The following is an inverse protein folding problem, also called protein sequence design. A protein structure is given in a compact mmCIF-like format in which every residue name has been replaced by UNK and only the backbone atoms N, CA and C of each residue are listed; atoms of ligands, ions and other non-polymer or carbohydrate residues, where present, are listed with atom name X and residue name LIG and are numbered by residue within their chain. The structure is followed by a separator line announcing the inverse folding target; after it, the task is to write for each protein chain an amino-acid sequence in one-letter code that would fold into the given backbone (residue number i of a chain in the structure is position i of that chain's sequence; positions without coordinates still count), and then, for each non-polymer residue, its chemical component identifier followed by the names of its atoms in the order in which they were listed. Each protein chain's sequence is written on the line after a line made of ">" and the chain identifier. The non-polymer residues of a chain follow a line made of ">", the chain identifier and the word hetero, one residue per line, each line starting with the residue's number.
data_IF_252590879682
#
_entry.id   IF_252590879682
#
_cell.length_a   1.000
_cell.length_b   1.000
_cell.length_c   1.000
_cell.angle_alpha   90.00
_cell.angle_beta   90.00
_cell.angle_gamma   90.00
#
_symmetry.space_group_name_H-M   'P 1'
#
loop_
_entity.id
_entity.type
_entity.pdbx_description
1 polymer ?
#
# COMPACT_ATOMS: atom_id res chain seq x y z
N UNK A 1 -41.17 -2.11 26.93
CA UNK A 1 -39.80 -2.27 27.53
C UNK A 1 -38.86 -2.14 26.25
N UNK A 2 -37.91 -0.85 25.65
CA UNK A 2 -37.35 -0.38 24.80
C UNK A 2 -35.75 -1.21 25.10
N UNK A 3 -35.13 -1.67 23.98
CA UNK A 3 -33.81 -2.15 24.09
C UNK A 3 -32.65 -0.98 23.96
N UNK A 4 -31.85 -0.67 24.99
CA UNK A 4 -30.79 0.23 25.19
C UNK A 4 -30.05 0.43 23.96
N UNK A 5 -29.56 1.76 23.51
CA UNK A 5 -29.02 2.37 22.69
C UNK A 5 -27.50 2.51 23.12
N UNK A 6 -27.11 1.22 21.78
CA UNK A 6 -25.56 1.68 21.89
C UNK A 6 -25.41 3.29 20.91
N UNK A 7 -24.44 3.49 22.44
CA UNK A 7 -23.06 4.84 22.23
C UNK A 7 -21.76 4.62 21.29
N UNK A 8 -22.19 5.12 20.64
CA UNK A 8 -20.91 4.81 19.71
C UNK A 8 -19.48 5.07 20.09
N UNK A 9 -18.66 4.36 20.40
CA UNK A 9 -17.24 4.09 21.02
C UNK A 9 -16.15 4.51 19.93
N UNK A 10 -15.66 5.48 20.96
CA UNK A 10 -14.49 5.95 20.83
C UNK A 10 -13.89 6.72 20.04
N UNK A 11 -13.88 7.71 20.12
CA UNK A 11 -13.30 8.92 20.13
C UNK A 11 -11.64 9.02 19.48
N UNK A 12 -11.29 9.06 18.08
CA UNK A 12 -10.11 9.81 17.89
C UNK A 12 -9.62 10.96 18.60
N UNK A 13 -8.69 10.78 19.63
CA UNK A 13 -8.07 11.49 20.38
C UNK A 13 -7.26 12.91 19.49
N UNK A 14 -8.41 14.16 19.14
CA UNK A 14 -7.75 15.25 18.51
C UNK A 14 -6.47 15.66 18.73
N UNK A 15 -4.91 15.46 19.02
CA UNK A 15 -3.96 16.22 19.31
C UNK A 15 -3.98 17.30 18.50
N UNK A 16 -3.81 18.50 19.55
CA UNK A 16 -3.85 19.87 18.86
C UNK A 16 -2.59 19.78 18.06
N UNK A 17 -2.79 20.80 16.93
CA UNK A 17 -1.79 21.16 15.67
C UNK A 17 -1.10 22.62 16.84
N UNK A 18 0.32 22.92 16.99
CA UNK A 18 0.78 23.78 17.21
C UNK A 18 1.57 24.36 15.86
N UNK A 19 0.86 25.45 15.42
CA UNK A 19 1.47 25.66 13.52
C UNK A 19 2.95 26.44 14.60
N UNK A 20 3.28 26.63 13.92
CA UNK A 20 4.50 26.97 13.23
C UNK A 20 4.96 27.75 12.36
N UNK A 21 4.92 29.10 12.02
CA UNK A 21 5.42 29.38 11.00
C UNK A 21 6.59 29.22 10.64
N UNK A 22 6.91 29.86 9.72
CA UNK A 22 8.59 29.92 8.80
C UNK A 22 9.02 28.97 7.66
N UNK A 23 8.76 29.96 6.48
CA UNK A 23 10.00 30.90 5.86
C UNK A 23 9.56 30.17 4.09
N UNK A 24 9.26 31.91 3.71
CA UNK A 24 8.58 31.86 1.98
C UNK A 24 10.09 31.30 1.38
N UNK A 25 10.58 30.68 0.66
CA UNK A 25 11.45 30.67 -0.53
C UNK A 25 10.58 30.87 -2.13
N UNK A 26 10.77 31.88 -2.62
CA UNK A 26 10.16 32.29 -3.59
C UNK A 26 11.06 31.65 -5.40
N UNK A 27 10.45 30.39 -5.28
CA UNK A 27 10.83 29.93 -6.66
C UNK A 27 10.33 30.14 -7.83
N UNK A 28 10.09 30.95 -8.98
CA UNK A 28 9.82 31.46 -9.82
C UNK A 28 10.09 30.13 -11.32
N UNK A 29 8.92 29.09 -11.26
CA UNK A 29 9.01 28.74 -12.17
C UNK A 29 7.73 28.66 -13.13
N UNK A 30 7.60 28.86 -14.31
CA UNK A 30 6.68 28.83 -15.32
C UNK A 30 5.18 28.02 -15.12
N UNK A 31 4.04 28.61 -14.81
CA UNK A 31 2.58 27.79 -15.95
C UNK A 31 2.17 27.04 -15.69
N UNK A 32 2.42 26.42 -14.47
CA UNK A 32 1.53 25.17 -13.82
C UNK A 32 0.30 25.65 -12.49
N UNK A 33 -0.76 25.40 -13.09
CA UNK A 33 -2.02 25.63 -12.17
C UNK A 33 -1.10 24.89 -11.08
N UNK A 34 -1.32 25.49 -9.44
CA UNK A 34 -0.65 25.07 -8.24
C UNK A 34 -1.82 24.21 -7.45
N UNK A 35 -0.80 22.66 -7.94
CA UNK A 35 -1.66 21.51 -7.29
C UNK A 35 -2.42 21.82 -5.66
N UNK A 36 -3.32 22.52 -5.48
CA UNK A 36 -3.77 21.77 -4.41
C UNK A 36 -3.97 20.66 -3.87
N UNK A 37 -2.39 20.08 -2.97
CA UNK A 37 -2.50 18.94 -2.05
C UNK A 37 -3.79 18.80 -1.00
N UNK A 38 -4.15 17.17 -1.08
CA UNK A 38 -5.62 16.90 0.29
C UNK A 38 -4.33 15.93 0.76
N UNK A 39 -4.53 15.73 2.02
CA UNK A 39 -4.45 14.54 2.90
C UNK A 39 -5.44 13.84 3.73
N UNK A 40 -4.81 12.12 3.89
CA UNK A 40 -5.87 11.06 4.48
C UNK A 40 -4.70 10.33 5.10
N UNK A 41 -5.81 10.19 6.39
CA UNK A 41 -5.36 9.10 6.94
C UNK A 41 -5.92 7.67 7.30
N UNK A 42 -5.30 6.73 6.32
CA UNK A 42 -6.10 5.50 6.50
C UNK A 42 -5.47 4.59 8.19
N UNK A 43 -6.25 3.99 8.97
CA UNK A 43 -6.27 3.07 9.84
C UNK A 43 -5.66 1.68 8.83
N UNK A 44 -4.70 0.74 9.01
CA UNK A 44 -4.35 -0.19 8.66
C UNK A 44 -4.10 -1.65 9.27
N UNK A 45 -4.04 -3.03 9.30
CA UNK A 45 -3.29 -3.70 10.07
C UNK A 45 -1.69 -3.78 10.01
N UNK A 46 -1.17 -2.67 9.31
CA UNK A 46 0.47 -2.74 9.09
C UNK A 46 0.45 -1.15 9.86
N UNK A 47 -0.44 -0.66 10.41
CA UNK A 47 -0.28 0.83 11.12
C UNK A 47 -0.89 1.66 10.02
N UNK A 48 -0.97 2.93 10.64
CA UNK A 48 -1.66 4.03 9.79
C UNK A 48 -0.80 4.27 8.25
N UNK A 49 -1.13 4.67 7.62
CA UNK A 49 -1.04 4.87 6.36
C UNK A 49 -1.66 6.31 5.25
N UNK A 50 -0.59 7.23 5.45
CA UNK A 50 -0.67 8.89 4.95
C UNK A 50 -0.73 8.77 3.21
N UNK A 51 -1.97 9.27 2.80
CA UNK A 51 -2.26 9.50 1.45
C UNK A 51 -2.25 10.82 0.61
N UNK A 52 -1.63 11.13 -0.11
CA UNK A 52 -1.51 12.30 -0.62
C UNK A 52 -2.19 12.72 -1.90
N UNK A 53 -2.18 13.43 -2.52
CA UNK A 53 -3.20 13.96 -3.64
C UNK A 53 -3.83 14.79 -3.90
N UNK A 54 -4.17 15.43 -5.39
CA UNK A 54 -4.59 16.38 -6.04
C UNK A 54 -6.51 15.88 -6.83
N UNK A 55 -7.08 17.05 -7.12
CA UNK A 55 -7.31 16.44 -8.00
C UNK A 55 -7.67 15.81 -9.46
N UNK A 56 -6.16 15.85 -10.12
CA UNK A 56 -5.70 15.31 -10.66
C UNK A 56 -5.08 13.98 -10.49
N UNK A 57 -4.84 13.74 -9.20
CA UNK A 57 -4.13 12.16 -9.22
C UNK A 57 -3.49 12.13 -7.81
N UNK A 58 -3.51 10.73 -7.25
CA UNK A 58 -2.27 10.46 -6.08
C UNK A 58 -1.04 11.17 -6.41
N UNK A 59 -0.39 12.17 -5.10
CA UNK A 59 1.00 12.29 -4.80
C UNK A 59 1.83 11.30 -4.10
N UNK A 60 1.32 10.65 -3.10
CA UNK A 60 2.27 9.58 -2.18
C UNK A 60 1.54 8.94 -1.46
N UNK A 61 1.46 7.85 -1.22
CA UNK A 61 1.37 6.98 -0.36
C UNK A 61 2.49 6.52 0.52
N UNK A 62 2.33 6.66 1.81
CA UNK A 62 3.57 6.59 2.91
C UNK A 62 3.31 5.38 3.92
N UNK A 63 3.94 4.39 3.75
CA UNK A 63 3.55 3.47 4.78
C UNK A 63 4.47 3.64 6.20
N UNK A 64 4.14 3.12 7.17
CA UNK A 64 4.29 3.36 8.51
C UNK A 64 5.91 2.99 8.88
N UNK A 65 6.75 3.40 9.53
CA UNK A 65 7.90 2.62 9.94
C UNK A 65 7.86 2.04 10.99
N UNK A 66 7.47 0.83 11.01
CA UNK A 66 6.75 0.36 12.36
C UNK A 66 8.15 -0.82 12.57
N UNK A 67 8.92 -1.02 13.50
CA UNK A 67 9.37 -2.30 14.43
C UNK A 67 8.21 -3.73 14.73
N UNK A 68 7.09 -2.89 14.83
CA UNK A 68 6.13 -3.91 15.97
C UNK A 68 4.61 -3.58 15.14
N UNK A 69 3.97 -4.87 14.44
CA UNK A 69 2.78 -4.68 13.42
C UNK A 69 1.53 -4.22 14.75
N UNK A 70 0.54 -3.64 14.54
CA UNK A 70 -0.12 -3.31 15.68
C UNK A 70 -1.31 -4.41 16.29
N UNK A 71 -1.81 -4.72 17.68
CA UNK A 71 -1.75 -6.25 17.91
C UNK A 71 -3.46 -5.80 18.31
N UNK A 72 -4.44 -7.10 18.63
CA UNK A 72 -5.72 -6.70 19.32
C UNK A 72 -6.41 -5.87 18.01
N UNK A 73 -7.13 -4.55 19.31
CA UNK A 73 -8.79 -3.83 19.05
C UNK A 73 -7.87 -2.68 17.38
N UNK A 74 -6.53 -2.61 17.82
CA UNK A 74 -5.83 -1.80 16.79
C UNK A 74 -5.72 -2.59 15.48
N UNK A 75 -5.86 -4.00 15.22
CA UNK A 75 -5.38 -4.79 14.29
C UNK A 75 -6.85 -4.92 13.57
N UNK A 76 -7.99 -4.84 14.23
CA UNK A 76 -9.47 -5.14 14.13
C UNK A 76 -10.23 -3.74 13.27
N UNK A 77 -9.95 -2.55 13.91
CA UNK A 77 -10.21 -1.08 13.56
C UNK A 77 -9.88 -1.05 12.42
N UNK A 78 -8.97 -2.27 11.07
CA UNK A 78 -8.42 -1.88 10.43
C UNK A 78 -9.43 -1.48 8.85
N UNK A 79 -8.92 -0.49 8.15
CA UNK A 79 -9.63 0.37 6.76
C UNK A 79 -10.60 1.48 7.40
N UNK A 80 -10.49 1.78 8.54
CA UNK A 80 -11.19 3.35 8.57
C UNK A 80 -9.91 4.47 8.13
N UNK A 81 -10.96 5.29 7.53
CA UNK A 81 -9.96 6.65 7.42
C UNK A 81 -10.27 8.01 9.01
N UNK A 82 -8.87 7.89 9.65
CA UNK A 82 -9.86 8.76 10.16
C UNK A 82 -9.04 10.00 10.20
N UNK A 83 -8.51 10.34 9.49
CA UNK A 83 -8.05 12.32 9.27
C UNK A 83 -8.90 12.18 7.83
N UNK A 84 -9.20 13.37 7.13
CA UNK A 84 -9.01 13.99 5.89
C UNK A 84 -10.22 13.28 5.00
N UNK A 85 -11.46 13.06 5.83
CA UNK A 85 -12.54 12.51 5.20
C UNK A 85 -13.59 13.05 4.84
N UNK A 86 -13.09 14.28 5.13
CA UNK A 86 -14.10 15.77 4.49
C UNK A 86 -13.67 16.07 3.43
N UNK A 87 -14.33 16.44 2.27
CA UNK A 87 -13.54 17.17 1.02
C UNK A 87 -12.50 16.30 0.34
N UNK A 88 -12.57 14.79 0.51
CA UNK A 88 -11.55 14.57 -0.59
C UNK A 88 -11.98 14.65 -1.97
N UNK A 89 -10.50 14.56 -2.65
CA UNK A 89 -10.48 14.36 -4.30
C UNK A 89 -10.95 13.26 -4.60
N UNK A 90 -11.36 12.78 -5.45
CA UNK A 90 -12.04 11.70 -6.50
C UNK A 90 -10.49 10.67 -6.08
N UNK A 91 -9.55 10.71 -6.58
CA UNK A 91 -7.97 10.06 -6.60
C UNK A 91 -8.08 9.65 -5.34
N UNK A 92 -8.31 10.04 -4.41
CA UNK A 92 -7.93 10.24 -2.68
C UNK A 92 -9.36 9.29 -2.35
N UNK A 93 -10.80 9.36 -2.74
CA UNK A 93 -11.73 8.40 -2.46
C UNK A 93 -11.39 7.16 -2.80
N UNK A 94 -10.87 6.83 -4.23
CA UNK A 94 -10.70 5.70 -5.08
C UNK A 94 -9.43 4.97 -4.45
N UNK A 95 -8.36 5.58 -3.98
CA UNK A 95 -7.35 5.16 -2.77
C UNK A 95 -7.62 4.80 -1.73
N UNK A 96 -8.69 5.48 -1.15
CA UNK A 96 -8.88 4.82 0.39
C UNK A 96 -9.90 3.71 0.15
N UNK A 97 -10.66 3.56 -1.02
CA UNK A 97 -11.54 2.03 -0.96
C UNK A 97 -11.08 0.99 -1.68
N UNK A 98 -9.93 1.28 -2.50
CA UNK A 98 -8.86 0.04 -3.22
C UNK A 98 -7.84 -0.33 -1.80
N UNK A 99 -7.48 0.69 -1.21
CA UNK A 99 -6.62 0.32 0.12
C UNK A 99 -7.94 -0.51 1.06
N UNK A 100 -8.73 -0.67 1.16
CA UNK A 100 -9.96 -0.93 2.26
C UNK A 100 -10.18 -2.46 1.65
N UNK A 101 -10.32 -2.25 0.12
CA UNK A 101 -10.88 -3.52 -0.47
C UNK A 101 -9.40 -4.59 -0.11
N UNK A 102 -8.25 -3.73 -0.69
CA UNK A 102 -6.74 -4.77 -0.16
C UNK A 102 -6.53 -5.60 1.27
N UNK A 103 -7.23 -4.77 2.12
CA UNK A 103 -7.16 -5.15 3.46
C UNK A 103 -7.78 -6.39 3.97
N UNK A 104 -9.33 -5.98 3.69
CA UNK A 104 -10.23 -6.14 4.12
C UNK A 104 -11.13 -7.60 3.32
N UNK A 105 -11.26 -6.93 1.84
CA UNK A 105 -12.24 -7.86 1.20
C UNK A 105 -11.66 -7.64 -0.42
N UNK A 106 -10.13 -8.17 -0.53
CA UNK A 106 -9.35 -8.45 -1.61
C UNK A 106 -10.20 -9.23 -2.83
N UNK A 107 -11.19 -10.08 -2.56
CA UNK A 107 -12.05 -10.67 -4.04
C UNK A 107 -12.47 -9.38 -4.76
N UNK A 108 -12.73 -8.16 -4.15
CA UNK A 108 -13.45 -6.95 -4.73
C UNK A 108 -12.69 -5.96 -5.48
N UNK A 109 -11.23 -6.28 -5.35
CA UNK A 109 -10.29 -5.18 -5.59
C UNK A 109 -9.90 -5.24 -7.09
N UNK A 110 -10.15 -6.50 -8.09
CA UNK A 110 -10.07 -6.34 -9.08
C UNK A 110 -11.54 -5.85 -9.83
N UNK A 111 -12.17 -5.28 -9.23
CA UNK A 111 -13.60 -4.66 -9.68
C UNK A 111 -13.10 -2.67 -9.40
N UNK A 112 -12.45 -2.84 -8.59
CA UNK A 112 -11.99 -0.84 -8.62
C UNK A 112 -11.31 -0.31 -9.53
N UNK A 113 -11.29 0.87 -9.45
CA UNK A 113 -10.50 1.30 -10.71
C UNK A 113 -9.28 1.45 -9.84
N UNK A 114 -7.88 1.18 -10.61
CA UNK A 114 -6.23 2.16 -10.37
C UNK A 114 -6.71 3.79 -9.72
N UNK A 115 -6.54 4.24 -8.85
CA UNK A 115 -6.55 5.64 -8.78
C UNK A 115 -5.89 6.33 -9.77
N UNK A 116 -6.01 7.49 -10.37
CA UNK A 116 -4.76 8.53 -11.19
C UNK A 116 -3.52 8.55 -10.24
N UNK A 117 -2.75 8.59 -11.02
CA UNK A 117 -1.20 9.13 -11.01
C UNK A 117 -0.57 10.49 -10.93
N UNK A 118 -0.45 11.55 -9.69
CA UNK A 118 -0.10 12.23 -9.85
C UNK A 118 1.33 13.04 -9.63
N UNK A 119 2.53 12.25 -10.34
CA UNK A 119 3.99 12.45 -9.47
C UNK A 119 4.95 12.35 -10.78
N UNK A 120 5.93 13.37 -10.24
CA UNK A 120 6.82 13.34 -11.44
C UNK A 120 7.61 12.21 -12.04
N UNK A 121 7.99 11.50 -11.00
CA UNK A 121 8.48 10.01 -11.38
C UNK A 121 7.62 8.99 -12.01
N UNK A 122 5.85 9.47 -12.46
CA UNK A 122 5.38 8.32 -12.96
C UNK A 122 4.85 9.05 -14.16
N UNK A 123 5.08 10.81 -14.54
CA UNK A 123 4.98 11.64 -15.67
C UNK A 123 6.21 11.26 -16.86
N UNK A 124 7.16 11.35 -15.98
CA UNK A 124 8.36 11.56 -16.59
C UNK A 124 9.14 10.28 -17.63
N UNK A 125 9.28 10.33 -18.96
CA UNK A 125 9.89 9.14 -19.61
C UNK A 125 11.09 8.94 -18.89
N UNK A 126 11.00 7.30 -18.50
CA UNK A 126 12.38 6.69 -17.42
C UNK A 126 12.53 5.33 -17.76
N UNK A 127 13.35 4.68 -17.29
CA UNK A 127 13.31 3.24 -17.02
C UNK A 127 12.64 3.19 -15.56
N UNK A 128 12.69 3.94 -14.33
CA UNK A 128 12.04 4.24 -13.21
C UNK A 128 10.73 3.85 -13.29
N UNK A 129 9.94 4.94 -13.97
CA UNK A 129 8.39 4.98 -14.54
C UNK A 129 8.39 3.58 -15.40
N UNK A 130 9.21 3.09 -16.52
CA UNK A 130 9.11 1.81 -16.88
C UNK A 130 8.97 0.65 -16.32
N UNK A 131 9.68 0.64 -15.30
CA UNK A 131 9.74 -0.25 -13.80
C UNK A 131 8.58 -0.39 -13.06
N UNK A 132 8.33 0.28 -13.01
CA UNK A 132 7.35 0.80 -12.06
C UNK A 132 5.68 0.76 -12.50
N UNK A 133 5.82 0.96 -13.96
CA UNK A 133 4.54 0.69 -14.36
C UNK A 133 4.45 -0.85 -15.34
N UNK A 134 5.46 -1.60 -15.09
CA UNK A 134 5.52 -3.07 -15.64
C UNK A 134 5.17 -4.11 -14.28
N UNK A 135 5.74 -3.11 -12.85
CA UNK A 135 5.38 -3.90 -11.87
C UNK A 135 3.80 -4.06 -12.11
N UNK A 136 3.21 -2.84 -11.64
CA UNK A 136 2.09 -2.88 -11.86
C UNK A 136 0.94 -3.36 -12.59
N UNK A 137 1.10 -3.81 -13.74
CA UNK A 137 0.46 -4.20 -14.86
C UNK A 137 1.29 -5.76 -14.68
N UNK A 138 2.22 -6.44 -14.86
CA UNK A 138 2.46 -7.80 -14.79
C UNK A 138 2.67 -8.62 -13.61
N UNK A 139 2.89 -8.15 -12.09
CA UNK A 139 2.45 -8.51 -11.24
C UNK A 139 1.48 -9.04 -10.77
N UNK A 140 0.95 -9.67 -10.38
CA UNK A 140 -0.52 -9.92 -9.79
C UNK A 140 -0.12 -10.24 -8.40
N UNK A 141 -1.42 -9.77 -8.18
CA UNK A 141 -1.97 -10.29 -6.48
C UNK A 141 -1.74 -11.91 -6.21
N UNK A 142 -0.81 -11.93 -4.76
CA UNK A 142 -0.27 -12.85 -4.46
C UNK A 142 0.82 -13.92 -5.38
N UNK A 143 1.47 -13.09 -5.80
CA UNK A 143 2.72 -13.29 -7.01
C UNK A 143 3.90 -12.44 -6.64
N UNK A 144 5.44 -13.21 -6.74
CA UNK A 144 5.95 -12.63 -5.75
C UNK A 144 7.43 -12.74 -7.31
N UNK A 145 7.75 -11.52 -7.68
CA UNK A 145 9.39 -11.70 -8.48
C UNK A 145 10.75 -11.22 -7.99
N UNK A 146 11.71 -11.59 -8.73
CA UNK A 146 12.97 -11.31 -8.24
C UNK A 146 13.42 -9.99 -8.90
N UNK A 147 14.20 -8.77 -7.92
CA UNK A 147 15.31 -7.70 -9.25
C UNK A 147 15.38 -8.29 -10.59
N UNK A 148 15.60 -9.47 -10.54
CA UNK A 148 16.27 -9.62 -12.21
C UNK A 148 14.96 -10.25 -12.67
N UNK A 149 14.23 -11.00 -12.42
CA UNK A 149 12.63 -11.43 -12.99
C UNK A 149 12.18 -9.74 -13.78
N UNK A 150 12.25 -8.69 -12.46
CA UNK A 150 11.15 -7.95 -12.86
C UNK A 150 12.36 -6.53 -13.98
N UNK A 151 13.26 -6.79 -14.12
CA UNK A 151 14.95 -6.78 -15.21
C UNK A 151 14.17 -6.52 -16.23
N UNK A 152 13.99 -8.09 -16.26
CA UNK A 152 13.56 -8.94 -17.35
C UNK A 152 12.18 -8.24 -18.76
N UNK A 153 11.78 -8.53 -17.37
CA UNK A 153 9.85 -8.21 -17.55
C UNK A 153 9.96 -6.39 -18.14
N UNK A 154 10.99 -5.57 -17.68
CA UNK A 154 10.90 -4.63 -17.99
C UNK A 154 11.91 -4.16 -18.91
N UNK A 155 12.34 -5.19 -20.05
CA UNK A 155 13.56 -5.30 -20.86
C UNK A 155 14.73 -4.69 -20.65
N UNK A 156 15.34 -4.84 -19.97
CA UNK A 156 16.13 -4.42 -19.73
C UNK A 156 17.08 -5.15 -18.28
N UNK A 157 17.55 -6.67 -18.80
CA UNK A 157 18.21 -8.04 -18.10
C UNK A 157 18.97 -7.95 -17.26
N UNK A 158 19.74 -6.69 -17.57
CA UNK A 158 21.01 -6.15 -16.41
C UNK A 158 20.69 -4.95 -15.85
N UNK A 159 19.45 -4.48 -15.75
CA UNK A 159 18.93 -3.52 -14.95
C UNK A 159 18.74 -3.52 -13.44
N UNK A 160 19.21 -4.94 -13.41
CA UNK A 160 18.60 -5.13 -11.51
C UNK A 160 19.02 -4.08 -10.34
N UNK A 161 19.45 -3.81 -10.59
CA UNK A 161 20.51 -2.61 -9.27
C UNK A 161 19.58 -1.35 -9.82
N UNK A 162 19.09 -1.03 -10.99
CA UNK A 162 18.32 0.46 -11.40
C UNK A 162 17.06 -0.20 -10.97
N UNK A 163 16.29 -1.62 -11.04
CA UNK A 163 15.28 -2.09 -10.43
C UNK A 163 15.17 -2.15 -8.93
N UNK A 164 16.07 -1.68 -8.22
CA UNK A 164 16.41 -1.86 -7.03
C UNK A 164 15.96 -0.22 -6.36
N UNK A 165 17.05 0.85 -7.26
CA UNK A 165 16.84 2.40 -7.23
C UNK A 165 15.08 2.91 -7.74
N UNK A 166 14.69 1.77 -8.17
CA UNK A 166 13.24 2.25 -8.65
C UNK A 166 11.84 1.92 -7.60
N UNK A 167 12.16 0.30 -6.85
CA UNK A 167 11.44 0.51 -5.68
C UNK A 167 11.86 1.45 -4.83
N UNK A 168 12.81 1.62 -4.48
CA UNK A 168 13.09 2.91 -3.27
C UNK A 168 12.53 4.17 -3.76
N UNK A 169 12.41 4.22 -4.68
CA UNK A 169 11.69 5.63 -5.20
C UNK A 169 10.58 5.56 -5.43
N UNK A 170 10.02 4.36 -5.00
CA UNK A 170 7.97 4.15 -5.20
C UNK A 170 7.52 5.38 -4.55
N UNK A 171 6.62 6.04 -5.53
CA UNK A 171 5.68 7.12 -4.45
C UNK A 171 4.50 6.47 -4.42
N UNK A 172 3.77 5.49 -4.90
CA UNK A 172 2.60 4.41 -4.77
C UNK A 172 2.69 3.19 -3.95
N UNK A 173 2.90 3.35 -3.03
CA UNK A 173 3.25 2.08 -2.36
C UNK A 173 1.95 1.31 -2.16
N UNK A 174 1.87 -0.09 -2.01
CA UNK A 174 0.51 -0.95 -2.32
C UNK A 174 0.01 -1.09 -3.56
N UNK A 175 -0.38 0.12 -4.17
CA UNK A 175 -0.86 0.08 -5.89
C UNK A 175 -0.23 0.11 -6.62
N UNK A 176 1.22 0.59 -6.35
CA UNK A 176 2.40 -0.10 -7.08
C UNK A 176 3.30 -0.99 -6.36
N UNK A 177 2.48 -2.53 -6.54
CA UNK A 177 3.43 -3.32 -5.39
C UNK A 177 4.96 -3.80 -5.14
N UNK A 178 5.54 -2.77 -4.80
CA UNK A 178 7.53 -3.34 -5.04
C UNK A 178 7.62 -4.17 -3.66
N UNK A 179 6.45 -4.32 -2.80
CA UNK A 179 6.57 -5.42 -1.95
C UNK A 179 6.36 -6.65 -2.51
N UNK A 180 6.20 -6.88 -3.61
CA UNK A 180 6.17 -8.54 -4.55
C UNK A 180 7.64 -8.31 -5.05
N UNK A 181 8.34 -7.48 -4.92
CA UNK A 181 9.87 -7.87 -5.34
C UNK A 181 11.03 -7.78 -4.19
N UNK A 182 11.39 -9.67 -4.32
CA UNK A 182 12.22 -10.08 -3.38
C UNK A 182 13.25 -10.04 -3.84
N UNK A 183 14.62 -10.71 -3.62
CA UNK A 183 15.79 -11.52 -3.70
C UNK A 183 15.51 -12.46 -4.35
N UNK A 184 16.39 -12.90 -5.39
CA UNK A 184 16.93 -14.03 -6.13
C UNK A 184 17.16 -15.65 -4.90
N UNK A 185 16.76 -16.30 -4.82
CA UNK A 185 16.54 -17.21 -3.76
C UNK A 185 15.62 -16.74 -2.78
N UNK A 186 14.65 -15.98 -2.87
CA UNK A 186 13.44 -15.82 -1.93
C UNK A 186 13.48 -15.37 -1.33
N UNK A 187 14.78 -14.13 -0.55
CA UNK A 187 15.26 -13.62 0.75
C UNK A 187 14.43 -12.20 0.55
N UNK A 188 13.60 -11.80 1.50
CA UNK A 188 12.54 -10.91 1.19
C UNK A 188 13.12 -8.95 0.90
N UNK A 189 14.28 -9.03 1.21
CA UNK A 189 15.44 -7.85 1.08
C UNK A 189 14.26 -6.58 1.73
N UNK A 190 15.03 -5.35 1.18
CA UNK A 190 14.69 -4.07 1.90
C UNK A 190 13.31 -3.65 1.63
N UNK A 191 12.41 -3.09 2.78
CA UNK A 191 11.17 -2.28 2.16
C UNK A 191 11.39 -0.89 2.71
N UNK A 192 10.48 -0.06 2.11
CA UNK A 192 10.47 1.46 2.55
C UNK A 192 9.67 1.26 3.74
N UNK A 193 8.41 0.30 4.20
CA UNK A 193 7.83 0.45 5.16
C UNK A 193 8.19 -0.80 6.16
N UNK A 194 9.61 -1.18 6.43
CA UNK A 194 10.48 -2.31 6.86
C UNK A 194 10.29 -3.27 6.28
N UNK A 195 11.11 -4.27 6.98
CA UNK A 195 10.66 -5.95 6.66
C UNK A 195 9.70 -6.41 7.29
N UNK A 196 9.07 -6.20 8.73
CA UNK A 196 8.43 -6.70 9.08
C UNK A 196 6.89 -6.49 8.10
N UNK A 197 6.65 -5.21 8.00
CA UNK A 197 5.52 -4.97 6.76
C UNK A 197 5.47 -5.33 5.92
N UNK A 198 6.46 -5.70 4.75
CA UNK A 198 6.76 -6.17 3.62
C UNK A 198 6.10 -8.14 4.27
N UNK A 199 6.84 -8.67 4.77
CA UNK A 199 6.40 -10.09 5.09
C UNK A 199 5.11 -10.18 5.61
N UNK A 200 4.78 -9.64 6.15
CA UNK A 200 3.18 -9.18 6.59
C UNK A 200 2.24 -8.95 5.07
N UNK A 201 2.50 -8.64 4.43
CA UNK A 201 1.80 -7.92 3.17
C UNK A 201 2.37 -9.04 2.02
N UNK A 202 3.21 -9.86 1.64
CA UNK A 202 3.17 -10.59 1.30
C UNK A 202 2.77 -12.21 1.55
N UNK A 203 2.74 -12.10 3.25
CA UNK A 203 2.25 -13.54 3.52
C UNK A 203 0.36 -13.12 3.56
N UNK A 204 -0.15 -11.93 3.56
CA UNK A 204 -1.64 -11.37 3.61
C UNK A 204 -1.95 -12.25 1.93
N UNK A 205 -1.39 -11.26 1.02
CA UNK A 205 -1.55 -11.97 -0.65
C UNK A 205 -1.48 -13.27 -0.56
N UNK A 206 -0.67 -13.76 0.29
CA UNK A 206 -0.33 -15.23 -0.27
C UNK A 206 -1.80 -16.08 0.73
N UNK A 207 -2.08 -15.63 1.56
CA UNK A 207 -3.09 -16.46 2.42
C UNK A 207 -4.71 -15.81 1.34
N UNK A 208 -4.64 -14.92 1.35
CA UNK A 208 -6.15 -14.16 0.44
C UNK A 208 -6.26 -15.14 -1.14
N UNK A 209 -5.05 -15.19 -1.49
CA UNK A 209 -5.08 -15.88 -3.03
C UNK A 209 -5.59 -17.22 -2.98
N UNK A 210 -4.97 -18.27 -1.92
CA UNK A 210 -5.79 -19.54 -1.63
C UNK A 210 -7.08 -19.84 -1.03
N UNK A 211 -7.17 -18.33 -0.41
CA UNK A 211 -9.15 -18.37 -0.13
C UNK A 211 -10.00 -18.37 -1.06
N UNK A 212 -9.11 -17.09 -2.43
CA UNK A 212 -10.03 -17.14 -3.92
C UNK A 212 -10.12 -18.23 -4.50
N UNK A 213 -9.10 -19.41 -5.03
CA UNK A 213 -8.95 -20.20 -5.42
C UNK A 213 -9.95 -21.62 -4.66
N UNK A 214 -9.81 -21.56 -3.82
CA UNK A 214 -10.43 -22.67 -3.00
C UNK A 214 -11.69 -22.67 -2.65
N UNK A 215 -12.60 -21.38 -3.42
CA UNK A 215 -13.97 -20.79 -2.80
C UNK A 215 -14.73 -21.27 -4.19
N UNK A 216 -13.61 -22.14 -5.46
CA UNK A 216 -14.10 -23.03 -6.41
C UNK A 216 -14.65 -24.39 -6.26
N UNK A 217 -13.75 -25.03 -4.95
CA UNK A 217 -14.36 -25.98 -4.33
C UNK A 217 -13.84 -26.54 -3.03
N UNK A 218 -15.39 -26.47 -2.74
CA UNK A 218 -15.62 -27.05 -1.49
C UNK A 218 -14.32 -27.60 0.10
N UNK A 219 -14.88 -27.11 0.62
CA UNK A 219 -14.43 -27.41 2.13
C UNK A 219 -13.42 -27.85 2.95
N UNK A 220 -12.24 -27.36 3.18
CA UNK A 220 -11.30 -28.09 4.04
C UNK A 220 -10.30 -26.78 4.43
N UNK A 221 -10.92 -25.70 5.39
CA UNK A 221 -9.91 -24.77 6.03
C UNK A 221 -10.30 -24.34 7.23
N UNK A 222 -9.85 -24.81 8.39
CA UNK A 222 -9.96 -24.73 9.69
C UNK A 222 -8.99 -25.31 9.95
N UNK A 223 -7.40 -24.31 9.99
CA UNK A 223 -6.48 -24.83 11.19
C UNK A 223 -5.22 -24.23 10.97
N UNK A 224 -4.68 -22.85 10.77
CA UNK A 224 -3.93 -22.03 10.30
C UNK A 224 -3.70 -20.94 11.23
N UNK A 225 -4.68 -20.55 11.58
CA UNK A 225 -4.31 -19.40 11.94
C UNK A 225 -3.88 -18.74 13.61
N UNK A 226 -2.81 -19.28 13.86
CA UNK A 226 -2.50 -19.37 15.11
C UNK A 226 -0.77 -19.20 15.57
N UNK A 227 -0.02 -19.69 14.33
CA UNK A 227 1.37 -19.70 14.76
C UNK A 227 2.50 -18.86 13.70
N UNK A 228 2.85 -17.91 14.38
CA UNK A 228 3.64 -16.93 13.61
C UNK A 228 4.96 -17.60 13.08
N UNK A 229 5.56 -18.54 14.01
CA UNK A 229 7.05 -19.38 13.77
C UNK A 229 6.19 -20.38 12.87
N UNK A 230 5.49 -21.09 11.87
CA UNK A 230 5.68 -21.80 10.76
C UNK A 230 5.70 -21.20 9.61
N UNK A 231 5.31 -19.92 9.75
CA UNK A 231 5.27 -18.98 8.29
C UNK A 231 6.87 -18.79 7.91
N UNK A 232 8.39 -18.89 8.55
CA UNK A 232 9.14 -19.00 8.38
C UNK A 232 9.62 -20.18 7.43
N UNK A 233 9.16 -21.55 7.32
CA UNK A 233 9.05 -22.58 6.83
C UNK A 233 8.42 -22.32 5.95
N UNK A 234 7.51 -21.70 5.40
CA UNK A 234 6.73 -21.73 4.06
C UNK A 234 7.21 -20.50 3.10
N UNK A 235 7.64 -19.75 3.37
CA UNK A 235 9.21 -18.94 2.47
C UNK A 235 10.02 -19.29 1.96
N UNK A 236 10.51 -20.50 2.06
CA UNK A 236 11.29 -21.12 1.55
C UNK A 236 11.15 -21.94 0.44
N UNK A 237 10.93 -20.59 -0.73
CA UNK A 237 11.14 -21.04 -2.06
C UNK A 237 11.82 -20.16 -2.83
#
# INVERSE_FOLDING_TARGET
>A
SAPPSMAPSTTCTRLLNTARDGDSTTSLGTGDSLCKEKHAVLLSPVGKIEISGCETGLHEIKLPKTSVLPSGAEASAACEVCEGAEEMPEPLEQCTAWLRAYFCEPATLANLPVPAFHHPLLQQDSFTRQVLWTLLNDVKFGEAVSYKELADLAGNSRAARAVGTAMRRNPIALIIPCHRVIRSGGKIGNYGGGRLVKEWLLSHEKLQKEKLTHNHGSLAYNKLSEHPAEFRKMVNI
#
